data_IF_476730848565
#
_entry.id   IF_476730848565
#
_cell.length_a   1.000
_cell.length_b   1.000
_cell.length_c   1.000
_cell.angle_alpha   90.00
_cell.angle_beta   90.00
_cell.angle_gamma   90.00
#
_symmetry.space_group_name_H-M   'P 1'
#
loop_
_entity.id
_entity.type
_entity.pdbx_description
1 polymer ?
#
# COMPACT_ATOMS: atom_id res chain seq x y z
N UNK A 1 3.65 -3.00 -14.79
CA UNK A 1 3.01 -2.07 -13.92
C UNK A 1 3.69 -2.42 -12.35
N UNK A 2 4.22 -1.01 -11.91
CA UNK A 2 4.85 -1.49 -10.50
C UNK A 2 3.77 -0.92 -9.36
N UNK A 3 3.40 -1.52 -8.21
CA UNK A 3 2.54 -1.34 -7.41
C UNK A 3 3.62 -1.16 -6.27
N UNK A 4 3.00 0.30 -5.43
CA UNK A 4 3.71 1.10 -4.58
C UNK A 4 2.61 0.80 -3.48
N UNK A 5 2.85 0.29 -1.90
CA UNK A 5 1.98 0.02 -1.03
C UNK A 5 2.73 1.19 0.33
N UNK A 6 1.76 1.90 0.45
CA UNK A 6 2.48 2.02 2.68
C UNK A 6 1.79 1.15 3.06
N UNK A 7 2.94 0.99 3.98
CA UNK A 7 1.94 -0.38 5.02
C UNK A 7 2.64 -0.45 6.61
N UNK A 8 2.06 -0.89 7.95
CA UNK A 8 2.31 -0.96 8.55
C UNK A 8 3.16 -2.43 9.33
N UNK A 9 4.34 -2.44 9.97
CA UNK A 9 5.02 -3.80 9.87
C UNK A 9 3.87 -4.55 11.04
N UNK A 10 2.97 -4.35 11.60
CA UNK A 10 1.90 -5.13 12.39
C UNK A 10 0.52 -5.20 12.08
N UNK A 11 0.32 -4.45 10.86
CA UNK A 11 -1.04 -4.67 10.04
C UNK A 11 -1.14 -5.89 9.70
N UNK A 12 -2.51 -6.68 9.52
CA UNK A 12 -2.89 -7.57 9.20
C UNK A 12 -3.02 -7.25 8.06
N UNK A 13 -3.76 -6.36 7.54
CA UNK A 13 -4.49 -6.36 6.37
C UNK A 13 -3.07 -5.88 5.59
N UNK A 14 -2.06 -5.48 5.79
CA UNK A 14 -1.01 -4.83 4.82
C UNK A 14 -0.65 -6.08 4.76
N UNK A 15 -0.03 -7.20 6.12
CA UNK A 15 0.28 -8.28 5.37
C UNK A 15 -0.68 -9.06 4.22
N UNK A 16 -1.78 -9.11 4.27
CA UNK A 16 -2.56 -9.75 3.43
C UNK A 16 -2.92 -9.52 2.18
N UNK A 17 -2.44 -7.53 1.53
CA UNK A 17 -1.93 -7.28 0.75
C UNK A 17 -0.52 -7.91 0.44
N UNK A 18 0.07 -7.61 0.61
CA UNK A 18 1.80 -8.44 0.96
C UNK A 18 2.20 -9.63 0.33
N UNK A 19 1.10 -10.64 0.86
CA UNK A 19 0.96 -12.12 0.39
C UNK A 19 0.50 -12.03 -1.05
N UNK A 20 -0.86 -11.52 -1.06
CA UNK A 20 -1.27 -11.48 -2.59
C UNK A 20 -0.37 -11.15 -3.98
N UNK A 21 0.37 -10.13 -3.33
CA UNK A 21 1.20 -9.76 -4.33
C UNK A 21 2.21 -10.77 -4.49
N UNK A 22 2.64 -11.15 -3.64
CA UNK A 22 3.85 -12.28 -3.83
C UNK A 22 3.29 -13.83 -4.83
N UNK A 23 2.07 -13.93 -4.28
CA UNK A 23 1.13 -15.61 -4.48
C UNK A 23 0.60 -14.68 -6.51
N UNK A 24 0.38 -13.48 -7.07
CA UNK A 24 0.23 -13.55 -7.66
C UNK A 24 1.34 -13.05 -8.79
N UNK A 25 2.79 -12.94 -8.34
CA UNK A 25 3.65 -12.69 -8.96
C UNK A 25 3.59 -11.35 -9.43
N UNK A 26 3.42 -10.53 -8.82
CA UNK A 26 3.10 -8.90 -9.01
C UNK A 26 4.05 -8.16 -8.50
N UNK A 27 5.08 -7.11 -9.24
CA UNK A 27 6.22 -6.86 -8.73
C UNK A 27 5.80 -5.76 -8.04
N UNK A 28 6.14 -5.51 -6.66
CA UNK A 28 5.62 -4.60 -5.94
C UNK A 28 6.52 -4.24 -4.97
N UNK A 29 6.62 -3.08 -4.34
CA UNK A 29 7.33 -2.40 -3.37
C UNK A 29 6.36 -1.20 -2.27
N UNK A 30 7.28 -1.95 -0.76
CA UNK A 30 6.78 -1.58 -0.16
C UNK A 30 6.89 -0.66 0.85
N UNK A 31 6.18 0.08 1.94
CA UNK A 31 7.03 1.25 2.97
C UNK A 31 6.05 0.70 4.39
N UNK A 32 7.16 0.57 4.95
CA UNK A 32 6.51 0.17 6.73
C UNK A 32 6.79 1.18 7.52
N UNK A 33 5.46 2.12 7.43
CA UNK A 33 5.84 3.31 7.67
C UNK A 33 6.13 3.71 9.33
N UNK A 34 5.54 2.63 9.91
CA UNK A 34 5.85 2.78 11.38
C UNK A 34 6.94 2.30 11.56
N UNK A 35 8.37 1.78 10.75
CA UNK A 35 9.73 1.43 10.99
C UNK A 35 10.54 2.86 10.76
N UNK A 36 9.52 3.79 9.89
CA UNK A 36 10.10 5.02 9.69
C UNK A 36 10.61 6.05 10.88
N UNK A 37 11.38 6.60 10.66
CA UNK A 37 11.23 7.88 12.31
C UNK A 37 11.86 9.48 11.61
N UNK A 38 11.36 10.48 12.58
CA UNK A 38 11.94 11.46 12.00
C UNK A 38 11.29 12.15 11.61
N UNK A 39 12.01 12.72 10.97
CA UNK A 39 11.60 13.89 9.37
C UNK A 39 11.04 12.56 8.12
N UNK A 40 11.52 11.63 8.18
CA UNK A 40 11.22 10.96 6.90
C UNK A 40 9.52 10.25 7.18
N UNK A 41 9.64 10.13 8.40
CA UNK A 41 8.34 8.87 8.83
C UNK A 41 7.55 10.79 8.66
N UNK A 42 7.62 11.68 8.52
CA UNK A 42 6.53 12.91 8.79
C UNK A 42 6.42 13.20 6.99
N UNK A 43 7.56 13.00 5.98
CA UNK A 43 7.44 13.45 4.60
C UNK A 43 6.72 11.83 3.98
N UNK A 44 6.74 10.75 4.25
CA UNK A 44 6.26 9.83 3.85
C UNK A 44 4.78 10.00 4.58
N UNK A 45 4.31 10.23 5.79
CA UNK A 45 2.51 10.47 6.21
C UNK A 45 2.08 11.31 5.26
N UNK A 46 2.74 12.35 5.11
CA UNK A 46 2.32 13.25 4.11
C UNK A 46 1.59 13.10 2.69
N UNK A 47 2.68 12.48 2.02
CA UNK A 47 2.69 11.77 1.20
C UNK A 47 1.50 10.60 0.68
N UNK A 48 1.48 9.99 2.00
CA UNK A 48 0.04 9.06 2.09
C UNK A 48 -1.52 9.69 2.01
N UNK A 49 -1.29 11.26 2.71
CA UNK A 49 -2.52 11.53 2.75
C UNK A 49 -2.70 12.33 1.72
N UNK A 50 -1.97 12.51 0.69
CA UNK A 50 -2.37 12.89 -0.64
C UNK A 50 -2.93 12.40 -1.25
N UNK A 51 -2.89 10.80 -0.96
CA UNK A 51 -3.79 9.60 -1.70
C UNK A 51 -4.74 9.13 -1.19
N UNK A 52 -4.65 9.01 0.18
CA UNK A 52 -5.57 8.99 1.57
C UNK A 52 -5.87 9.77 2.68
N UNK A 53 -6.68 10.69 2.15
CA UNK A 53 -6.76 11.50 3.39
C UNK A 53 -7.08 11.26 4.80
N UNK A 54 -7.62 9.77 5.39
CA UNK A 54 -7.57 9.10 5.99
C UNK A 54 -6.90 8.76 6.76
N UNK A 55 -5.61 8.72 5.84
CA UNK A 55 -4.52 7.75 6.20
C UNK A 55 -4.68 6.69 7.01
N UNK A 56 -5.50 5.78 6.21
CA UNK A 56 -5.83 3.99 6.50
C UNK A 56 -4.24 3.47 6.07
N UNK A 57 -4.27 2.59 6.42
CA UNK A 57 -3.19 1.35 5.66
C UNK A 57 -4.06 -0.06 5.55
N UNK A 58 -3.61 -1.32 4.50
CA UNK A 58 -2.51 -0.44 3.80
C UNK A 58 -3.09 0.80 2.75
N UNK A 59 -2.58 1.39 2.22
CA UNK A 59 -2.72 2.14 0.95
C UNK A 59 -1.93 1.72 -0.23
N UNK A 60 -2.62 1.36 -1.27
CA UNK A 60 -2.09 0.96 -2.36
C UNK A 60 -2.39 1.40 -3.55
N UNK A 61 -0.85 1.95 -4.59
CA UNK A 61 -0.93 2.46 -5.53
C UNK A 61 -0.79 1.70 -7.05
N UNK A 62 -1.19 1.53 -8.29
CA UNK A 62 -1.67 0.83 -8.77
C UNK A 62 -1.76 1.41 -10.05
N UNK A 63 -0.43 2.26 -10.39
CA UNK A 63 -0.27 2.86 -11.95
C UNK A 63 -1.06 4.30 -11.05
N UNK A 64 -1.98 4.76 -11.57
CA UNK A 64 -2.71 5.77 -10.97
C UNK A 64 -4.06 5.74 -10.16
N UNK A 65 -4.15 4.54 -9.90
CA UNK A 65 -5.51 4.26 -9.22
C UNK A 65 -4.93 3.99 -7.69
N UNK A 66 -5.97 4.25 -6.61
CA UNK A 66 -5.30 4.12 -5.73
C UNK A 66 -6.63 3.63 -4.77
N UNK A 67 -5.85 1.96 -4.10
CA UNK A 67 -7.09 1.58 -3.38
C UNK A 67 -6.55 1.56 -1.44
N UNK A 68 -7.53 1.63 -1.19
CA UNK A 68 -7.46 1.91 0.45
C UNK A 68 -8.30 0.75 0.74
N UNK A 69 -6.95 0.11 2.04
CA UNK A 69 -7.30 -0.98 2.67
C UNK A 69 -6.58 -2.10 1.36
N UNK A 70 -7.29 -3.25 2.26
CA UNK A 70 -7.09 -4.72 1.34
C UNK A 70 -8.38 -4.83 1.00
N UNK A 71 -8.65 -4.28 -0.74
CA UNK A 71 -10.08 -4.94 -1.46
C UNK A 71 -9.44 -5.86 -2.76
N UNK A 72 -9.45 -7.11 -2.24
CA UNK A 72 -8.60 -7.92 -3.24
C UNK A 72 -9.71 -7.59 -4.41
N UNK A 73 -10.72 -7.45 -4.51
CA UNK A 73 -11.18 -7.61 -5.82
C UNK A 73 -11.23 -5.79 -6.52
N UNK A 74 -11.14 -4.84 -5.57
CA UNK A 74 -10.53 -3.48 -6.67
C UNK A 74 -8.36 -3.84 -7.27
N UNK A 75 -8.35 -4.49 -6.05
CA UNK A 75 -6.54 -4.65 -6.61
C UNK A 75 -6.56 -5.97 -7.48
N UNK A 76 -7.28 -6.90 -7.85
CA UNK A 76 -7.77 -7.40 -9.35
C UNK A 76 -7.85 -6.72 -10.58
N UNK A 77 -8.98 -6.22 -10.12
CA UNK A 77 -9.63 -5.29 -11.63
C UNK A 77 -8.47 -3.89 -11.94
N UNK A 78 -7.87 -3.54 -10.73
CA UNK A 78 -6.29 -2.35 -11.12
C UNK A 78 -5.78 -3.16 -11.58
N UNK A 79 -5.05 -4.38 -11.47
CA UNK A 79 -3.82 -5.06 -12.11
C UNK A 79 -4.34 -5.99 -13.13
N UNK A 80 -5.68 -6.44 -13.74
CA UNK A 80 -6.28 -7.16 -15.13
C UNK A 80 -6.21 -8.26 -14.82
N UNK A 81 -6.09 -8.70 -13.75
CA UNK A 81 -6.42 -10.02 -12.97
C UNK A 81 -8.17 -10.81 -12.72
#
# INVERSE_FOLDING_TARGET
MTVKMYTLSTCGHCKSAKKFMGENGVEHHFTDVDLLSGDERKQVLDEVRKYNPGCSFPTILVGEKVIIGFNELAIREALGL
#
